data_IF_064290763406
#
_entry.id   IF_064290763406
#
_cell.length_a   1.000
_cell.length_b   1.000
_cell.length_c   1.000
_cell.angle_alpha   90.00
_cell.angle_beta   90.00
_cell.angle_gamma   90.00
#
_symmetry.space_group_name_H-M   'P 1'
#
loop_
_entity.id
_entity.type
_entity.pdbx_description
1 polymer ?
#
# COMPACT_ATOMS: atom_id res chain seq x y z
N UNK A 1 -4.16 -4.43 73.77
CA UNK A 1 -4.19 -5.73 73.08
C UNK A 1 -6.02 -6.34 73.05
N UNK A 2 -6.39 -6.43 71.77
CA UNK A 2 -7.75 -6.73 71.53
C UNK A 2 -8.49 -6.28 71.09
N UNK A 3 -8.62 -5.41 70.35
CA UNK A 3 -10.16 -5.35 70.06
C UNK A 3 -10.42 -4.97 68.47
N UNK A 4 -9.74 -5.34 67.76
CA UNK A 4 -9.92 -5.48 66.39
C UNK A 4 -10.56 -6.40 65.30
N UNK A 5 -11.38 -6.90 66.20
CA UNK A 5 -12.15 -8.26 65.58
C UNK A 5 -13.88 -8.18 65.97
N UNK A 6 -14.42 -7.21 66.26
CA UNK A 6 -15.63 -6.86 66.19
C UNK A 6 -17.44 -5.91 65.13
N UNK A 7 -16.42 -6.04 64.35
CA UNK A 7 -17.08 -5.36 63.19
C UNK A 7 -17.63 -6.65 62.27
N UNK A 8 -18.48 -7.35 62.69
CA UNK A 8 -20.04 -7.89 62.27
C UNK A 8 -21.26 -8.26 63.31
N UNK A 9 -22.29 -7.60 62.37
CA UNK A 9 -23.81 -7.78 62.61
C UNK A 9 -24.55 -6.48 63.39
N UNK A 10 -25.71 -6.02 62.51
CA UNK A 10 -26.83 -5.43 62.75
C UNK A 10 -26.48 -3.86 62.23
N UNK A 11 -26.71 -3.74 61.08
CA UNK A 11 -27.31 -2.43 60.43
C UNK A 11 -28.75 -2.69 59.44
N UNK A 12 -29.91 -2.16 59.92
CA UNK A 12 -31.00 -2.87 59.05
C UNK A 12 -32.25 -2.52 59.66
N UNK A 13 -32.38 -1.08 59.53
CA UNK A 13 -34.53 -1.18 59.44
C UNK A 13 -34.65 0.58 59.29
N UNK A 14 -34.53 1.37 58.58
CA UNK A 14 -35.48 2.93 58.75
C UNK A 14 -35.67 2.43 57.04
N UNK A 15 -36.95 2.68 57.07
CA UNK A 15 -38.24 2.79 54.96
C UNK A 15 -38.00 4.21 55.38
N UNK A 16 -37.58 5.07 54.15
CA UNK A 16 -37.80 6.43 53.58
C UNK A 16 -38.77 6.09 52.13
N UNK A 17 -39.76 6.62 52.17
CA UNK A 17 -40.73 6.84 51.41
C UNK A 17 -40.90 6.97 49.98
N UNK A 18 -41.19 6.07 49.24
CA UNK A 18 -41.15 6.32 47.36
C UNK A 18 -42.36 6.76 47.06
N UNK A 19 -42.80 8.06 47.42
CA UNK A 19 -43.92 9.02 46.83
C UNK A 19 -43.61 10.04 46.56
N UNK A 20 -42.15 10.60 46.13
CA UNK A 20 -41.81 12.39 45.52
C UNK A 20 -40.99 12.37 45.14
N UNK A 21 -40.86 11.43 44.21
CA UNK A 21 -39.71 11.55 42.78
C UNK A 21 -40.59 11.42 41.54
N UNK A 22 -41.55 11.72 41.43
CA UNK A 22 -42.99 12.38 40.22
C UNK A 22 -43.26 13.92 40.34
N UNK A 23 -42.07 14.68 39.45
CA UNK A 23 -42.34 15.56 39.53
C UNK A 23 -40.95 16.20 38.67
N UNK A 24 -40.21 15.65 37.68
CA UNK A 24 -39.63 16.18 36.72
C UNK A 24 -39.04 15.37 35.44
N UNK A 25 -40.20 14.73 35.27
CA UNK A 25 -40.14 13.53 34.08
C UNK A 25 -40.55 14.67 32.67
N UNK A 26 -39.47 15.24 32.12
CA UNK A 26 -39.63 15.43 30.77
C UNK A 26 -38.83 14.61 30.00
N UNK A 27 -39.88 14.42 29.50
CA UNK A 27 -40.01 12.80 28.33
C UNK A 27 -38.68 13.86 26.73
N UNK A 28 -37.22 13.85 27.39
CA UNK A 28 -36.25 13.41 26.36
C UNK A 28 -36.50 12.03 25.65
N UNK A 29 -37.13 12.11 24.52
CA UNK A 29 -37.02 10.99 23.61
C UNK A 29 -35.65 11.14 22.87
N UNK A 30 -34.77 10.21 23.89
CA UNK A 30 -33.18 9.70 23.35
C UNK A 30 -34.46 8.71 22.65
N UNK A 31 -34.40 9.47 20.70
CA UNK A 31 -33.87 7.93 19.83
C UNK A 31 -33.00 7.34 20.06
N UNK A 32 -33.55 6.20 21.09
CA UNK A 32 -32.60 5.07 20.82
C UNK A 32 -32.81 4.33 19.72
N UNK A 33 -31.22 4.17 19.17
CA UNK A 33 -31.04 3.62 17.75
C UNK A 33 -31.02 1.75 18.35
N UNK A 34 -32.34 1.53 18.43
CA UNK A 34 -32.59 -0.18 18.23
C UNK A 34 -31.29 -1.02 18.05
N UNK A 35 -30.96 -1.57 19.13
CA UNK A 35 -29.38 -2.21 18.80
C UNK A 35 -29.30 -3.28 17.73
N UNK A 36 -30.12 -3.55 17.41
CA UNK A 36 -30.91 -5.12 16.61
C UNK A 36 -30.73 -3.85 14.76
N UNK A 37 -31.43 -2.90 14.53
CA UNK A 37 -31.06 -1.93 13.54
C UNK A 37 -29.86 -1.10 13.23
N UNK A 38 -29.24 -1.03 14.68
CA UNK A 38 -27.73 -0.04 14.43
C UNK A 38 -26.94 -1.91 13.43
N UNK A 39 -26.60 -3.14 14.25
CA UNK A 39 -26.24 -4.20 13.57
C UNK A 39 -26.51 -4.61 12.53
N UNK A 40 -27.68 -3.73 11.83
CA UNK A 40 -28.36 -4.60 10.36
C UNK A 40 -27.18 -3.23 9.59
N UNK A 41 -27.28 -2.05 9.97
CA UNK A 41 -26.83 -1.12 9.06
C UNK A 41 -25.60 -1.49 9.33
N UNK A 42 -25.04 -1.85 10.31
CA UNK A 42 -23.12 -1.72 10.21
C UNK A 42 -23.03 -3.02 9.18
N UNK A 43 -23.92 -4.36 9.17
CA UNK A 43 -23.90 -5.42 8.15
C UNK A 43 -23.99 -4.96 7.10
N UNK A 44 -24.74 -4.41 6.50
CA UNK A 44 -24.99 -3.60 5.11
C UNK A 44 -23.60 -2.62 4.67
N UNK A 45 -22.82 -1.83 5.64
CA UNK A 45 -21.68 -1.42 5.24
C UNK A 45 -20.39 -2.30 4.90
N UNK A 46 -20.31 -3.14 5.79
CA UNK A 46 -19.63 -4.27 5.55
C UNK A 46 -19.66 -5.24 4.28
N UNK A 47 -20.89 -5.47 4.04
CA UNK A 47 -21.16 -6.28 2.38
C UNK A 47 -20.37 -5.32 1.18
N UNK A 48 -20.34 -4.04 1.47
CA UNK A 48 -20.07 -3.60 1.04
C UNK A 48 -18.54 -2.77 0.84
N UNK A 49 -17.89 -2.93 1.92
CA UNK A 49 -16.36 -3.00 1.74
C UNK A 49 -16.26 -4.35 1.58
N UNK A 50 -16.80 -5.29 1.33
CA UNK A 50 -16.47 -7.02 1.22
C UNK A 50 -16.37 -6.66 -0.10
N UNK A 51 -17.56 -6.60 -1.18
CA UNK A 51 -17.63 -6.38 -2.34
C UNK A 51 -16.77 -5.41 -3.05
N UNK A 52 -16.42 -4.43 -2.25
CA UNK A 52 -15.32 -3.51 -3.04
C UNK A 52 -13.73 -4.19 -2.80
N UNK A 53 -13.56 -5.22 -1.88
CA UNK A 53 -12.37 -6.04 -1.75
C UNK A 53 -11.64 -7.00 -2.89
N UNK A 54 -13.38 -7.51 -3.30
CA UNK A 54 -13.31 -8.42 -4.19
C UNK A 54 -12.92 -7.93 -5.11
N UNK A 55 -13.69 -6.95 -5.61
CA UNK A 55 -13.77 -5.96 -6.90
C UNK A 55 -12.09 -5.75 -7.07
N UNK A 56 -10.89 -5.03 -5.98
CA UNK A 56 -9.76 -4.58 -5.98
C UNK A 56 -9.32 -6.56 -6.52
N UNK A 57 -9.47 -7.66 -6.05
CA UNK A 57 -9.05 -9.02 -6.28
C UNK A 57 -8.72 -9.16 -7.80
N UNK A 58 -10.32 -9.07 -8.27
CA UNK A 58 -10.75 -9.53 -9.35
C UNK A 58 -9.17 -8.43 -10.39
N UNK A 59 -9.11 -7.19 -10.30
CA UNK A 59 -8.68 -6.18 -11.03
C UNK A 59 -7.26 -6.76 -10.94
N UNK A 60 -6.20 -7.37 -9.73
CA UNK A 60 -5.50 -7.53 -9.07
C UNK A 60 -5.25 -9.10 -10.45
N UNK A 61 -6.05 -9.80 -10.57
CA UNK A 61 -5.84 -10.92 -11.30
C UNK A 61 -6.24 -10.54 -12.89
N UNK A 62 -6.21 -9.62 -13.37
CA UNK A 62 -6.95 -8.74 -14.54
C UNK A 62 -5.16 -8.42 -14.86
N UNK A 63 -4.80 -7.79 -14.37
CA UNK A 63 -3.25 -7.12 -14.23
C UNK A 63 -2.42 -8.55 -14.13
N UNK A 64 -2.35 -9.06 -13.56
CA UNK A 64 -1.13 -10.32 -13.60
C UNK A 64 -1.80 -11.14 -15.12
N UNK A 65 -2.99 -11.42 -15.58
CA UNK A 65 -3.00 -11.70 -16.91
C UNK A 65 -2.95 -10.91 -18.04
N UNK A 66 -2.54 -9.82 -17.68
CA UNK A 66 -2.45 -8.48 -18.76
C UNK A 66 -0.39 -8.75 -18.97
N UNK A 67 0.18 -8.82 -17.57
CA UNK A 67 1.36 -8.93 -17.95
C UNK A 67 1.63 -10.33 -18.33
N UNK A 68 1.05 -11.40 -18.06
CA UNK A 68 1.47 -12.50 -19.00
C UNK A 68 1.35 -12.87 -20.13
N UNK A 69 0.16 -11.75 -20.40
CA UNK A 69 0.00 -11.21 -22.25
C UNK A 69 0.59 -10.44 -22.71
N UNK A 70 1.87 -9.55 -21.95
CA UNK A 70 2.74 -8.77 -22.49
C UNK A 70 3.54 -9.78 -22.80
N UNK A 71 4.35 -10.75 -22.43
CA UNK A 71 5.26 -11.66 -22.63
C UNK A 71 5.40 -12.10 -24.17
N UNK A 72 4.09 -12.26 -25.09
CA UNK A 72 3.71 -12.83 -26.32
C UNK A 72 4.11 -11.72 -27.23
N UNK A 73 3.29 -10.25 -26.92
CA UNK A 73 2.96 -8.73 -27.69
C UNK A 73 4.27 -8.78 -27.98
N UNK A 74 4.80 -8.57 -29.25
CA UNK A 74 5.92 -8.14 -29.92
C UNK A 74 5.34 -6.60 -30.68
N UNK A 75 4.46 -6.65 -30.93
CA UNK A 75 3.79 -5.40 -32.15
C UNK A 75 3.70 -3.89 -31.00
N UNK A 76 4.04 -2.97 -31.62
CA UNK A 76 4.23 -1.49 -30.57
C UNK A 76 2.65 -1.15 -30.36
N UNK A 77 1.62 -1.52 -31.47
CA UNK A 77 0.11 -1.03 -31.45
C UNK A 77 -0.40 -1.71 -30.13
N UNK A 78 -0.36 -3.52 -30.11
CA UNK A 78 -0.54 -4.12 -29.02
C UNK A 78 -0.60 -3.92 -28.20
N UNK A 79 0.89 -3.72 -27.75
CA UNK A 79 1.26 -3.44 -26.72
C UNK A 79 0.73 -2.10 -25.99
N UNK A 80 1.21 -1.34 -26.57
CA UNK A 80 0.18 -0.14 -26.34
C UNK A 80 -1.30 -0.31 -25.50
N UNK A 81 -1.93 -0.54 -26.89
CA UNK A 81 -3.18 -1.46 -26.33
C UNK A 81 -3.22 -1.98 -25.06
N UNK A 82 -2.28 -2.82 -24.82
CA UNK A 82 -2.23 -3.80 -23.56
C UNK A 82 -1.95 -2.76 -22.87
N UNK A 83 -1.03 -1.86 -22.50
CA UNK A 83 -1.12 -0.99 -21.51
C UNK A 83 -2.09 0.38 -21.10
N UNK A 84 -2.61 0.41 -22.53
CA UNK A 84 -4.33 1.35 -22.12
C UNK A 84 -5.25 0.63 -21.34
N UNK A 85 -4.88 -0.52 -21.15
CA UNK A 85 -5.71 -1.42 -20.23
C UNK A 85 -5.88 -1.55 -18.97
N UNK A 86 -4.12 -2.23 -18.72
CA UNK A 86 -3.38 -2.15 -17.44
C UNK A 86 -3.31 -0.53 -16.76
N UNK A 87 -3.35 0.00 -17.44
CA UNK A 87 -3.71 1.75 -17.13
C UNK A 87 -4.69 1.93 -16.02
N UNK A 88 -6.04 1.55 -16.86
CA UNK A 88 -7.13 1.00 -16.44
C UNK A 88 -7.28 0.77 -15.50
N UNK A 89 -7.13 -0.94 -15.49
CA UNK A 89 -7.11 -1.84 -14.21
C UNK A 89 -6.47 -0.91 -12.72
N UNK A 90 -5.21 -0.41 -13.06
CA UNK A 90 -4.10 0.19 -12.08
C UNK A 90 -5.46 1.69 -11.57
N UNK A 91 -5.43 2.33 -12.38
CA UNK A 91 -6.68 3.52 -12.17
C UNK A 91 -7.72 2.87 -11.34
N UNK A 92 -8.26 2.24 -11.25
CA UNK A 92 -9.91 1.30 -10.70
C UNK A 92 -9.17 0.74 -9.32
N UNK A 93 -8.12 -0.12 -9.45
CA UNK A 93 -7.70 -0.34 -8.13
C UNK A 93 -7.51 0.60 -6.87
N UNK A 94 -6.39 1.81 -7.71
CA UNK A 94 -6.14 3.01 -6.66
C UNK A 94 -7.74 3.53 -6.21
N UNK A 95 -8.35 3.80 -7.10
CA UNK A 95 -9.90 4.39 -6.59
C UNK A 95 -10.90 3.72 -5.41
N UNK A 96 -10.59 1.97 -6.23
CA UNK A 96 -11.65 1.12 -5.08
C UNK A 96 -10.84 1.25 -3.67
N UNK A 97 -9.77 1.07 -3.53
CA UNK A 97 -8.30 0.88 -2.39
C UNK A 97 -9.13 2.19 -1.73
N UNK A 98 -8.74 3.32 -2.57
CA UNK A 98 -9.55 4.68 -1.61
C UNK A 98 -10.68 4.74 -1.21
N UNK A 99 -11.80 3.73 -1.58
CA UNK A 99 -13.21 3.82 -1.41
C UNK A 99 -13.44 3.05 -0.08
N UNK A 100 -12.70 1.89 -0.10
CA UNK A 100 -12.67 0.80 0.69
C UNK A 100 -11.87 1.70 2.58
N UNK A 101 -10.45 2.25 2.43
CA UNK A 101 -9.98 2.96 3.11
C UNK A 101 -10.90 3.91 4.20
N UNK A 102 -11.77 4.77 3.09
CA UNK A 102 -12.90 5.68 3.79
C UNK A 102 -13.88 5.25 4.70
N UNK A 103 -14.14 4.24 3.93
CA UNK A 103 -15.50 3.50 4.63
C UNK A 103 -15.22 2.55 5.67
N UNK A 104 -13.96 2.30 5.84
CA UNK A 104 -12.84 1.54 6.86
C UNK A 104 -12.89 2.72 7.85
N UNK A 105 -12.46 3.81 7.81
CA UNK A 105 -12.12 4.89 8.29
C UNK A 105 -13.77 5.30 9.19
N UNK A 106 -14.93 5.53 8.54
CA UNK A 106 -16.26 5.23 8.74
C UNK A 106 -17.24 4.55 9.41
N UNK A 107 -16.48 2.94 9.17
CA UNK A 107 -17.05 2.36 10.20
C UNK A 107 -16.47 1.78 11.56
N UNK A 108 -15.15 2.21 11.87
CA UNK A 108 -14.52 3.02 12.99
C UNK A 108 -15.25 3.78 13.79
N UNK A 109 -15.21 4.93 13.08
CA UNK A 109 -16.28 6.44 13.97
C UNK A 109 -17.18 5.36 14.19
N UNK A 110 -18.06 4.97 13.49
CA UNK A 110 -19.41 4.25 13.28
C UNK A 110 -19.47 3.45 15.09
N UNK A 111 -18.52 2.33 15.01
CA UNK A 111 -18.08 2.01 16.20
C UNK A 111 -18.08 2.68 17.33
N UNK A 112 -17.21 3.63 17.67
CA UNK A 112 -17.03 4.64 18.79
C UNK A 112 -18.44 5.03 18.95
N UNK A 113 -19.01 5.78 18.14
CA UNK A 113 -20.37 6.30 18.53
C UNK A 113 -21.19 5.15 19.32
N UNK A 114 -21.20 3.79 18.45
CA UNK A 114 -21.98 2.82 19.18
C UNK A 114 -22.04 2.57 20.26
N UNK A 115 -20.76 2.67 20.83
CA UNK A 115 -20.55 2.58 22.25
C UNK A 115 -20.90 3.72 23.53
N UNK A 116 -22.09 4.64 22.76
CA UNK A 116 -22.73 5.43 23.11
C UNK A 116 -23.99 5.08 23.87
N UNK A 117 -24.14 4.07 23.27
CA UNK A 117 -25.83 3.23 23.05
C UNK A 117 -25.70 2.66 24.15
N UNK A 118 -26.83 2.40 24.65
CA UNK A 118 -27.68 1.55 25.85
C UNK A 118 -27.37 0.12 25.32
N UNK A 119 -26.35 -0.72 25.81
CA UNK A 119 -26.05 -2.36 25.18
C UNK A 119 -25.24 -2.58 23.80
N UNK A 120 -24.57 -1.40 23.54
CA UNK A 120 -23.81 -1.58 23.16
C UNK A 120 -22.22 -0.94 23.15
N UNK A 121 -22.19 -0.62 24.47
CA UNK A 121 -21.11 -0.06 25.44
C UNK A 121 -19.70 -1.14 25.04
N UNK A 122 -18.46 -0.59 25.61
CA UNK A 122 -17.39 -1.37 25.27
C UNK A 122 -17.23 -2.49 26.02
N UNK A 123 -16.90 -3.25 24.97
CA UNK A 123 -16.89 -4.84 25.80
C UNK A 123 -17.90 -5.20 25.65
N UNK A 124 -18.95 -5.26 25.44
CA UNK A 124 -20.24 -5.89 24.99
C UNK A 124 -20.18 -6.78 23.88
N UNK A 125 -20.82 -7.96 23.49
CA UNK A 125 -20.82 -8.62 22.78
C UNK A 125 -20.92 -7.73 21.25
N UNK A 126 -21.54 -6.96 20.99
CA UNK A 126 -21.94 -6.07 20.13
C UNK A 126 -20.69 -5.40 20.19
N UNK A 127 -20.46 -5.13 20.88
CA UNK A 127 -18.89 -4.11 20.31
C UNK A 127 -17.67 -4.69 20.05
N UNK A 128 -17.38 -6.23 20.55
CA UNK A 128 -16.77 -6.93 20.34
C UNK A 128 -16.74 -7.12 18.96
N UNK A 129 -17.96 -7.45 18.33
CA UNK A 129 -18.10 -8.46 16.81
C UNK A 129 -17.99 -7.43 16.15
N UNK A 130 -18.31 -6.16 16.29
CA UNK A 130 -18.04 -4.85 15.38
C UNK A 130 -16.62 -4.59 15.13
N UNK A 131 -15.73 -4.77 16.43
CA UNK A 131 -14.39 -4.37 16.61
C UNK A 131 -13.57 -5.68 15.94
N UNK A 132 -14.15 -6.48 15.96
CA UNK A 132 -13.33 -8.04 15.48
C UNK A 132 -13.85 -7.99 13.74
N UNK A 133 -14.62 -7.38 13.45
CA UNK A 133 -15.26 -7.73 12.15
C UNK A 133 -14.06 -6.56 11.15
N UNK A 134 -14.04 -5.40 11.65
CA UNK A 134 -13.09 -3.72 10.91
C UNK A 134 -12.22 -4.16 10.98
N UNK A 135 -11.62 -5.10 12.18
CA UNK A 135 -10.16 -5.55 12.02
C UNK A 135 -9.89 -6.08 10.92
N UNK A 136 -10.78 -7.25 11.02
CA UNK A 136 -10.34 -8.19 10.13
C UNK A 136 -10.88 -7.33 8.72
N UNK A 137 -11.39 -7.05 8.15
CA UNK A 137 -11.36 -5.86 6.69
C UNK A 137 -9.85 -5.14 6.74
N UNK A 138 -9.75 -4.53 7.55
CA UNK A 138 -8.38 -3.33 7.63
C UNK A 138 -7.42 -4.59 7.43
N UNK A 139 -7.29 -5.96 7.85
CA UNK A 139 -6.57 -6.89 7.90
C UNK A 139 -6.30 -7.20 6.35
N UNK A 140 -7.42 -7.80 5.42
CA UNK A 140 -7.55 -7.59 4.37
C UNK A 140 -7.40 -6.77 3.29
N UNK A 141 -7.91 -5.66 3.88
CA UNK A 141 -6.97 -4.44 2.43
C UNK A 141 -5.36 -4.63 3.12
N UNK A 142 -5.02 -4.64 3.82
CA UNK A 142 -3.30 -5.01 4.04
C UNK A 142 -2.70 -5.94 3.15
N UNK A 143 -3.62 -7.55 3.23
CA UNK A 143 -3.35 -8.48 2.83
C UNK A 143 -3.62 -8.23 1.13
N UNK A 144 -4.32 -7.38 0.59
CA UNK A 144 -4.88 -6.99 -1.12
C UNK A 144 -3.25 -5.91 -1.19
N UNK A 145 -2.99 -4.95 -0.77
CA UNK A 145 -1.75 -3.97 -0.64
C UNK A 145 -0.42 -4.58 -1.00
N UNK A 146 -0.66 -6.08 -0.19
CA UNK A 146 0.97 -6.79 0.09
C UNK A 146 0.53 -7.62 -1.26
N UNK A 147 -0.45 -8.42 -1.85
CA UNK A 147 -0.87 -8.80 -2.66
C UNK A 147 -0.33 -8.22 -3.62
N UNK A 148 -0.48 -7.01 -4.05
CA UNK A 148 -0.38 -5.86 -5.47
C UNK A 148 0.96 -5.56 -5.36
N UNK A 149 1.68 -5.20 -4.19
CA UNK A 149 3.66 -5.10 -3.99
C UNK A 149 4.01 -6.14 -4.66
N UNK A 150 3.76 -7.82 -4.45
CA UNK A 150 4.33 -8.82 -4.77
C UNK A 150 3.92 -8.86 -6.44
N UNK A 151 3.12 -8.93 -6.85
CA UNK A 151 2.36 -8.71 -8.32
C UNK A 151 3.38 -7.68 -9.43
N UNK A 152 3.60 -6.28 -8.44
CA UNK A 152 4.57 -5.44 -8.92
C UNK A 152 6.32 -5.88 -9.35
N UNK A 153 6.71 -6.26 -8.08
CA UNK A 153 7.53 -7.20 -8.10
C UNK A 153 8.14 -8.27 -9.03
N UNK A 154 6.86 -8.73 -9.48
CA UNK A 154 7.05 -9.74 -10.44
C UNK A 154 7.60 -9.10 -12.10
N UNK A 155 6.33 -8.35 -12.02
CA UNK A 155 6.30 -7.35 -13.39
C UNK A 155 7.68 -6.41 -13.87
N UNK A 156 8.50 -6.25 -12.44
CA UNK A 156 9.85 -5.38 -12.65
C UNK A 156 10.56 -6.44 -13.09
N UNK A 157 10.81 -7.98 -12.46
CA UNK A 157 11.86 -8.73 -12.56
C UNK A 157 11.67 -9.03 -14.62
N UNK A 158 10.45 -9.70 -14.76
CA UNK A 158 10.34 -10.09 -16.33
C UNK A 158 10.09 -8.96 -17.12
N UNK A 159 10.44 -7.81 -16.71
CA UNK A 159 10.62 -6.63 -17.73
C UNK A 159 11.97 -6.04 -17.72
N UNK A 160 12.96 -6.59 -16.59
CA UNK A 160 14.15 -6.26 -16.32
C UNK A 160 14.55 -7.64 -17.63
N UNK A 161 14.13 -8.95 -17.74
CA UNK A 161 14.58 -9.85 -18.42
C UNK A 161 14.10 -9.91 -19.59
N UNK A 162 12.94 -9.18 -19.76
CA UNK A 162 13.01 -8.76 -21.23
C UNK A 162 13.65 -7.70 -21.73
N UNK A 163 14.17 -6.44 -21.25
CA UNK A 163 14.83 -6.01 -21.95
C UNK A 163 16.40 -6.59 -21.81
N UNK A 164 17.21 -7.58 -21.31
CA UNK A 164 18.09 -8.14 -20.61
C UNK A 164 18.23 -8.98 -22.85
N UNK A 165 17.22 -9.75 -22.93
CA UNK A 165 16.93 -10.69 -24.10
C UNK A 165 16.55 -9.33 -25.26
N UNK A 166 16.34 -8.42 -25.42
CA UNK A 166 16.07 -7.74 -26.63
C UNK A 166 17.17 -6.34 -27.19
N UNK A 167 17.93 -6.59 -25.85
CA UNK A 167 19.50 -6.06 -25.80
C UNK A 167 20.42 -7.06 -26.60
N UNK A 168 20.35 -7.94 -26.56
CA UNK A 168 21.03 -8.91 -26.38
C UNK A 168 20.83 -9.96 -27.80
N UNK A 169 19.63 -9.57 -28.69
CA UNK A 169 19.26 -9.99 -29.98
C UNK A 169 19.45 -8.85 -30.88
N UNK A 170 19.58 -7.73 -30.56
CA UNK A 170 19.87 -6.50 -31.14
C UNK A 170 21.31 -6.67 -31.36
N UNK A 171 22.27 -6.68 -30.65
CA UNK A 171 23.77 -6.40 -29.71
C UNK A 171 24.52 -7.54 -30.29
N UNK A 172 23.73 -8.45 -29.95
CA UNK A 172 24.57 -9.92 -29.73
C UNK A 172 25.26 -10.13 -28.83
N UNK A 173 25.47 -8.78 -27.71
CA UNK A 173 26.11 -8.70 -26.55
C UNK A 173 25.33 -8.88 -25.54
N UNK A 174 25.33 -9.66 -24.02
CA UNK A 174 24.44 -9.47 -22.87
C UNK A 174 25.14 -7.94 -22.67
N UNK A 175 23.85 -7.19 -21.74
CA UNK A 175 24.25 -5.80 -21.05
C UNK A 175 25.15 -5.78 -20.02
N UNK A 176 26.11 -5.05 -19.90
CA UNK A 176 26.40 -4.97 -18.36
C UNK A 176 25.25 -4.51 -17.22
N UNK A 177 25.58 -4.55 -15.74
CA UNK A 177 24.81 -4.42 -14.96
C UNK A 177 23.67 -2.96 -14.71
N UNK A 178 25.01 -2.29 -14.97
CA UNK A 178 25.19 -0.80 -15.33
C UNK A 178 24.28 -0.39 -16.17
N UNK A 179 24.77 -0.64 -17.44
CA UNK A 179 23.61 -0.18 -18.60
C UNK A 179 22.24 -0.74 -18.92
N UNK A 180 21.90 -1.92 -18.17
CA UNK A 180 20.96 -2.21 -17.85
C UNK A 180 20.04 -1.51 -16.91
N UNK A 181 20.02 -1.28 -16.00
CA UNK A 181 19.39 -0.29 -15.18
C UNK A 181 19.65 1.13 -15.50
N UNK A 182 20.82 1.43 -16.17
CA UNK A 182 20.25 2.79 -16.95
C UNK A 182 18.92 2.80 -17.78
N UNK A 183 18.79 1.72 -18.31
CA UNK A 183 17.78 1.71 -19.54
C UNK A 183 16.52 1.54 -18.79
N UNK A 184 16.77 0.96 -17.88
CA UNK A 184 15.30 0.35 -16.74
C UNK A 184 14.88 1.64 -16.19
N UNK A 185 15.65 2.87 -15.78
CA UNK A 185 15.46 3.60 -15.00
C UNK A 185 15.60 5.23 -15.66
N UNK A 186 15.77 5.19 -17.18
CA UNK A 186 15.90 6.24 -17.66
C UNK A 186 14.92 6.72 -19.28
N UNK A 187 14.50 4.98 -19.26
CA UNK A 187 13.87 4.50 -20.60
C UNK A 187 14.59 4.90 -21.85
N UNK A 188 16.05 5.05 -22.24
CA UNK A 188 16.65 5.71 -23.10
C UNK A 188 17.28 4.95 -23.88
N UNK A 189 16.61 3.44 -24.26
CA UNK A 189 17.12 2.64 -24.66
C UNK A 189 18.00 3.09 -26.42
N UNK A 190 17.19 4.10 -26.56
CA UNK A 190 17.98 4.50 -27.67
C UNK A 190 19.55 5.20 -28.45
N UNK A 191 19.97 5.69 -26.88
CA UNK A 191 21.01 5.68 -26.80
C UNK A 191 22.08 4.40 -26.88
N UNK A 192 21.64 3.58 -26.29
CA UNK A 192 22.43 2.28 -26.18
C UNK A 192 22.73 1.12 -27.00
N UNK A 193 21.44 1.26 -27.61
CA UNK A 193 20.87 0.57 -29.18
C UNK A 193 21.48 1.02 -30.31
N UNK A 194 22.45 2.54 -30.31
CA UNK A 194 22.67 3.06 -31.28
C UNK A 194 23.74 2.78 -32.76
N UNK A 195 24.44 1.83 -31.43
CA UNK A 195 25.47 0.94 -32.07
C UNK A 195 25.09 -0.06 -33.21
N UNK A 196 24.05 -0.84 -32.45
CA UNK A 196 23.29 -1.89 -33.43
C UNK A 196 22.35 -1.29 -34.84
N UNK A 197 21.70 0.03 -34.25
CA UNK A 197 21.02 0.71 -35.58
C UNK A 197 22.09 1.15 -36.63
N UNK A 198 23.38 1.42 -36.43
CA UNK A 198 24.26 1.41 -37.70
C UNK A 198 24.93 -0.07 -38.03
N UNK A 199 25.08 -1.14 -37.48
CA UNK A 199 24.84 -2.07 -37.95
C UNK A 199 24.28 -3.54 -38.49
N UNK A 200 23.17 -2.88 -38.34
CA UNK A 200 22.07 -4.01 -38.59
C UNK A 200 20.63 -3.26 -39.49
N UNK A 201 20.97 -1.93 -39.46
CA UNK A 201 19.87 -1.44 -40.25
C UNK A 201 18.57 -1.16 -39.28
N UNK A 202 17.70 0.43 -39.33
CA UNK A 202 17.50 1.54 -38.92
C UNK A 202 15.77 0.37 -38.84
N UNK A 203 15.56 -0.30 -40.03
CA UNK A 203 14.21 -0.64 -39.46
C UNK A 203 13.69 -1.77 -38.52
N UNK A 204 14.27 -2.14 -37.81
CA UNK A 204 13.85 -3.63 -37.18
C UNK A 204 14.26 -2.49 -35.12
N UNK A 205 15.14 -2.36 -35.25
CA UNK A 205 15.81 -1.87 -33.97
C UNK A 205 14.68 -0.10 -33.62
N UNK A 206 14.53 0.31 -34.42
CA UNK A 206 13.23 1.18 -34.22
C UNK A 206 12.28 0.19 -33.13
N UNK A 207 11.77 -0.82 -34.15
CA UNK A 207 10.86 -1.36 -33.39
C UNK A 207 10.42 -1.65 -31.91
N UNK A 208 11.86 -2.26 -32.17
CA UNK A 208 12.46 -2.82 -30.52
C UNK A 208 12.82 -1.91 -29.71
N UNK A 209 13.03 -0.75 -30.00
CA UNK A 209 13.20 0.35 -29.30
C UNK A 209 11.77 0.88 -28.59
N UNK A 210 10.95 1.16 -29.45
CA UNK A 210 9.62 1.47 -29.16
C UNK A 210 8.95 0.44 -28.44
N UNK A 211 9.03 -1.05 -28.69
CA UNK A 211 8.67 -1.92 -27.73
C UNK A 211 9.10 -1.50 -26.41
N UNK A 212 10.33 -1.26 -26.12
CA UNK A 212 10.96 -1.27 -25.15
C UNK A 212 10.19 -0.03 -24.35
N UNK A 213 9.92 0.62 -25.36
CA UNK A 213 9.65 2.56 -24.43
C UNK A 213 8.55 1.77 -23.91
N UNK A 214 7.47 1.43 -24.51
CA UNK A 214 6.16 1.08 -24.11
C UNK A 214 6.13 0.62 -23.43
N UNK A 215 6.89 -0.79 -23.22
CA UNK A 215 7.02 -1.55 -21.25
C UNK A 215 7.20 -0.89 -20.52
N UNK A 216 8.51 0.43 -20.96
CA UNK A 216 9.14 0.63 -19.72
C UNK A 216 8.17 1.61 -19.27
N UNK A 217 7.19 2.70 -20.38
CA UNK A 217 6.26 3.26 -20.04
C UNK A 217 5.28 2.80 -18.74
N UNK A 218 4.83 1.31 -18.69
CA UNK A 218 4.06 0.68 -18.41
C UNK A 218 4.29 0.51 -17.27
N UNK A 219 5.50 -0.18 -17.20
CA UNK A 219 6.00 -0.30 -15.42
C UNK A 219 6.57 1.36 -15.08
N UNK A 220 6.23 2.46 -15.39
CA UNK A 220 6.55 3.40 -14.76
C UNK A 220 5.06 3.80 -13.99
N UNK A 221 3.86 3.83 -14.73
CA UNK A 221 2.56 3.61 -14.48
C UNK A 221 2.53 2.86 -13.06
N UNK A 222 2.78 1.62 -13.16
CA UNK A 222 2.64 0.60 -11.94
C UNK A 222 3.60 0.89 -10.90
N UNK A 223 4.24 1.72 -10.85
CA UNK A 223 5.41 2.31 -9.56
C UNK A 223 4.60 3.45 -9.20
N UNK A 224 3.96 4.21 -10.01
CA UNK A 224 3.11 5.10 -9.70
C UNK A 224 2.53 5.05 -8.59
N UNK A 225 0.99 4.16 -9.50
CA UNK A 225 -0.10 3.25 -8.70
C UNK A 225 0.46 2.83 -7.70
N UNK A 226 1.70 2.21 -7.69
CA UNK A 226 2.51 1.11 -5.97
C UNK A 226 2.34 2.79 -5.14
N UNK A 227 2.93 3.59 -5.70
CA UNK A 227 2.87 4.81 -4.44
C UNK A 227 1.86 5.68 -3.75
N UNK A 228 1.02 5.54 -4.70
CA UNK A 228 -0.64 5.69 -4.19
C UNK A 228 -0.78 4.70 -3.66
N UNK A 229 -0.90 3.57 -3.42
CA UNK A 229 -1.57 2.64 -2.28
C UNK A 229 -0.61 2.51 -1.26
N UNK A 230 0.73 2.56 -1.31
CA UNK A 230 1.46 3.00 -0.46
C UNK A 230 1.25 3.86 0.54
N UNK A 231 0.54 5.66 0.04
CA UNK A 231 -0.15 6.21 0.66
C UNK A 231 -0.96 5.74 1.90
N UNK A 232 -1.69 5.01 0.85
CA UNK A 232 -3.04 3.91 1.58
C UNK A 232 -2.57 3.66 2.76
N UNK A 233 -1.89 2.67 2.71
CA UNK A 233 -1.07 1.74 3.56
C UNK A 233 -0.75 2.69 4.58
N UNK A 234 0.33 3.46 4.70
CA UNK A 234 0.72 4.35 5.80
C UNK A 234 -0.89 4.82 6.42
N UNK A 235 -1.98 5.47 5.83
CA UNK A 235 -3.05 5.97 6.66
C UNK A 235 -3.81 4.86 7.14
N UNK A 236 -3.88 3.46 6.89
CA UNK A 236 -4.34 2.59 7.57
C UNK A 236 -3.60 1.97 8.46
N UNK A 237 -2.20 2.34 8.58
CA UNK A 237 -1.28 2.08 10.18
C UNK A 237 -2.33 2.67 11.31
N UNK A 238 -2.50 3.90 11.06
CA UNK A 238 -2.78 5.01 12.21
C UNK A 238 -4.33 4.51 12.72
N UNK A 239 -4.93 3.95 11.65
CA UNK A 239 -6.18 3.53 12.14
C UNK A 239 -5.88 2.16 12.81
N UNK A 240 -4.97 1.55 12.54
CA UNK A 240 -4.59 -0.20 13.38
C UNK A 240 -4.34 0.42 14.83
N UNK A 241 -3.22 0.99 14.95
CA UNK A 241 -2.63 1.01 16.20
C UNK A 241 -3.70 2.05 16.94
N UNK A 242 -4.66 2.60 16.62
CA UNK A 242 -5.64 3.54 17.33
C UNK A 242 -6.40 2.31 18.31
N UNK A 243 -6.86 1.16 17.73
CA UNK A 243 -7.49 0.31 17.86
C UNK A 243 -7.07 -1.10 18.81
N UNK A 244 -5.79 -0.82 19.01
CA UNK A 244 -5.29 -1.50 20.19
C UNK A 244 -4.35 -3.06 19.45
N UNK A 245 -4.78 -3.03 18.61
CA UNK A 245 -4.56 -4.38 18.08
C UNK A 245 -3.03 -4.56 17.07
N UNK A 246 -2.09 -5.01 18.12
CA UNK A 246 -0.70 -4.99 17.83
C UNK A 246 -0.73 -6.12 16.74
N UNK A 247 -0.10 -5.14 15.46
CA UNK A 247 0.41 -5.88 14.39
C UNK A 247 1.18 -6.01 14.48
N UNK A 248 1.73 -7.53 14.31
CA UNK A 248 3.41 -8.02 14.31
C UNK A 248 4.05 -6.94 12.95
N UNK A 249 5.21 -6.01 13.11
CA UNK A 249 6.17 -5.20 12.70
C UNK A 249 5.81 -5.01 11.27
N UNK A 250 4.94 -3.61 11.23
CA UNK A 250 4.55 -3.25 10.44
C UNK A 250 5.58 -2.56 9.80
N UNK A 251 6.37 -2.01 10.42
CA UNK A 251 7.68 -1.16 10.27
C UNK A 251 8.83 -2.15 9.11
N UNK A 252 9.01 -3.44 9.68
CA UNK A 252 10.04 -4.22 9.37
C UNK A 252 9.36 -4.63 7.69
N UNK A 253 8.21 -4.93 7.51
CA UNK A 253 7.70 -5.03 6.38
C UNK A 253 7.85 -3.97 5.22
N UNK A 254 7.15 -2.89 6.07
CA UNK A 254 7.22 -1.55 5.61
C UNK A 254 8.85 -1.30 4.84
N UNK A 255 9.57 -1.42 5.68
CA UNK A 255 11.17 -1.47 5.38
C UNK A 255 11.14 -2.46 4.34
N UNK A 256 11.05 -3.78 4.18
CA UNK A 256 10.98 -4.22 3.04
C UNK A 256 10.67 -4.13 1.69
N UNK A 257 9.32 -3.53 1.81
CA UNK A 257 8.93 -3.58 0.54
C UNK A 257 9.46 -2.08 0.44
N UNK A 258 10.04 -0.68 0.97
CA UNK A 258 10.57 0.48 0.94
C UNK A 258 11.56 -0.18 0.36
N UNK A 259 12.41 -1.07 0.85
CA UNK A 259 13.78 -1.58 0.17
C UNK A 259 13.58 -2.14 -1.17
N UNK A 260 12.50 -2.81 -1.67
CA UNK A 260 12.30 -3.46 -2.74
C UNK A 260 11.70 -2.33 -3.75
N UNK A 261 11.32 -0.62 -3.06
CA UNK A 261 11.04 0.04 -4.50
C UNK A 261 12.24 0.79 -4.53
N UNK A 262 12.87 1.08 -3.39
CA UNK A 262 14.10 2.18 -2.79
C UNK A 262 15.37 2.02 -3.41
N UNK A 263 15.75 0.02 -3.52
CA UNK A 263 17.00 -0.53 -4.28
C UNK A 263 17.41 0.76 -4.90
N UNK A 264 16.67 0.93 -5.87
CA UNK A 264 17.37 1.78 -7.19
C UNK A 264 17.61 3.20 -6.98
N UNK A 265 16.27 3.49 -6.06
CA UNK A 265 16.47 5.14 -5.66
C UNK A 265 17.69 4.96 -4.99
N UNK A 266 17.98 4.60 -3.52
CA UNK A 266 18.94 4.43 -2.56
C UNK A 266 20.32 3.83 -3.04
N UNK A 267 20.64 3.02 -4.26
CA UNK A 267 21.46 3.10 -4.51
C UNK A 267 22.26 3.84 -6.08
N UNK A 268 21.10 4.35 -6.39
CA UNK A 268 21.65 5.82 -7.35
C UNK A 268 21.92 7.27 -6.39
N UNK A 269 21.29 7.18 -5.26
CA UNK A 269 21.71 8.39 -4.25
C UNK A 269 23.01 7.76 -2.99
N UNK A 270 23.39 6.70 -3.09
CA UNK A 270 24.54 6.24 -2.61
C UNK A 270 25.30 6.34 -3.55
N UNK A 271 25.42 5.72 -4.66
CA UNK A 271 26.71 5.43 -5.69
C UNK A 271 26.64 7.70 -5.95
N UNK A 272 25.80 8.55 -5.74
CA UNK A 272 25.96 10.04 -6.15
C UNK A 272 26.56 10.40 -4.74
N UNK A 273 26.63 9.90 -3.60
CA UNK A 273 27.06 9.95 -2.44
C UNK A 273 28.30 9.95 -2.27
N UNK A 274 28.67 8.69 -2.79
CA UNK A 274 29.94 7.95 -2.57
C UNK A 274 30.89 8.59 -4.03
N UNK A 275 30.79 8.75 -5.38
CA UNK A 275 31.39 9.73 -6.40
C UNK A 275 31.14 11.14 -5.75
N UNK A 276 30.36 11.84 -5.41
CA UNK A 276 31.08 13.13 -4.64
C UNK A 276 31.91 12.74 -3.99
N UNK A 277 31.49 12.10 -2.61
CA UNK A 277 32.98 12.02 -1.69
C UNK A 277 34.30 11.78 -2.09
N UNK A 278 34.23 10.79 -3.26
CA UNK A 278 35.54 10.57 -3.90
C UNK A 278 36.18 11.25 -4.66
N UNK A 279 35.38 12.39 -5.04
CA UNK A 279 35.81 13.85 -6.06
C UNK A 279 36.57 14.58 -5.00
N UNK A 280 35.65 14.95 -4.09
CA UNK A 280 35.71 15.60 -3.05
C UNK A 280 37.22 15.46 -2.11
N UNK A 281 37.26 14.03 -2.36
CA UNK A 281 38.51 13.59 -1.25
C UNK A 281 40.12 13.25 -2.15
N UNK A 282 39.78 13.61 -3.84
CA UNK A 282 40.87 13.47 -4.18
C UNK A 282 41.06 14.75 -4.70
N UNK A 283 40.16 15.89 -4.79
CA UNK A 283 40.44 17.63 -4.57
C UNK A 283 40.83 17.83 -3.57
N UNK A 284 40.58 17.79 -2.33
CA UNK A 284 41.46 17.24 -1.13
C UNK A 284 42.79 17.32 -0.82
N UNK A 285 43.29 16.07 -1.59
CA UNK A 285 44.67 15.01 -1.59
C UNK A 285 45.10 16.07 -3.00
N UNK A 286 44.72 16.18 -3.85
CA UNK A 286 45.79 17.25 -4.91
C UNK A 286 45.86 18.51 -4.49
N UNK A 287 44.85 19.11 -3.50
CA UNK A 287 45.53 20.54 -3.38
C UNK A 287 46.36 20.17 -1.94
N UNK A 288 46.38 19.15 -0.95
CA UNK A 288 47.44 19.25 0.17
C UNK A 288 48.95 18.79 -0.65
N UNK A 289 48.80 18.08 -1.48
CA UNK A 289 50.27 17.93 -2.52
C UNK A 289 50.53 18.90 -3.29
N UNK A 290 49.93 19.96 -3.81
CA UNK A 290 49.94 21.43 -4.31
C UNK A 290 50.61 22.34 -2.97
N UNK A 291 50.25 22.03 -2.05
CA UNK A 291 51.30 22.76 -0.61
C UNK A 291 52.11 22.31 -0.12
N UNK A 292 52.44 20.84 -0.27
CA UNK A 292 53.42 20.60 0.53
C UNK A 292 55.00 20.41 -0.49
N UNK A 293 54.56 20.82 -1.67
CA UNK A 293 55.92 20.61 -2.52
C UNK A 293 56.49 22.64 -3.34
N UNK A 294 56.02 23.35 -2.37
CA UNK A 294 56.37 24.65 -2.20
C UNK A 294 57.00 25.00 -0.83
#
# INVERSE_FOLDING_TARGET
MNDLLQKTYSGGRGYLNMRDVEKLGGEMEMQGIDPEKNLASFFDEVNVIKTDMERIKSLLAKLQDSNEESKTIHKVQAMKALRDRMDKDLAEVSKVARSVKQKLEELDKANAASRRTKGCEEGTPTDRTRSSITNSLTKKLKDLMESFGTLRSKIMVEYRETIERRYYTVTGQKPDEETLEQIIDTGESENFLQKAIQEQGRGQIIETIKEIQERHDGVKEIEKSLLELHQIFLDLAVLVESQGTVLDNIESQLMDMLLSSTSDILHSVWMCLTLVATVFWSNLSSEQHQRSGK
#
